data_IF_130916949047
#
_entry.id   IF_130916949047
#
_cell.length_a   1.000
_cell.length_b   1.000
_cell.length_c   1.000
_cell.angle_alpha   90.00
_cell.angle_beta   90.00
_cell.angle_gamma   90.00
#
_symmetry.space_group_name_H-M   'P 1'
#
loop_
_entity.id
_entity.type
_entity.pdbx_description
1 polymer ?
#
# COMPACT_ATOMS: atom_id res chain seq x y z
N UNK A 1 2.59 8.65 -16.03
CA UNK A 1 1.74 9.18 -14.64
C UNK A 1 3.08 10.37 -14.22
N UNK A 2 2.02 11.64 -13.61
CA UNK A 2 2.34 12.60 -12.68
C UNK A 2 3.00 12.03 -11.11
N UNK A 3 4.24 12.21 -10.74
CA UNK A 3 4.37 11.75 -9.61
C UNK A 3 4.32 13.14 -8.52
N UNK A 4 4.84 14.05 -9.15
CA UNK A 4 4.51 15.65 -8.53
C UNK A 4 6.35 16.05 -7.51
N UNK A 5 6.34 16.71 -7.42
CA UNK A 5 7.47 17.28 -6.76
C UNK A 5 8.39 16.22 -5.79
N UNK A 6 9.72 16.00 -4.78
CA UNK A 6 10.17 15.14 -4.39
C UNK A 6 10.76 16.36 -3.81
N UNK A 7 11.23 16.47 -2.36
CA UNK A 7 11.81 17.56 -1.70
C UNK A 7 12.59 16.76 -1.21
N UNK A 8 13.75 17.62 -0.60
CA UNK A 8 15.20 17.39 -0.12
C UNK A 8 15.27 16.72 1.58
N UNK A 9 15.59 15.43 0.88
CA UNK A 9 15.46 14.22 2.04
C UNK A 9 14.40 13.36 2.32
N UNK A 10 13.24 13.56 1.41
CA UNK A 10 11.85 12.78 1.01
C UNK A 10 12.45 11.56 0.64
N UNK A 11 11.79 10.35 1.29
CA UNK A 11 12.27 9.34 0.69
C UNK A 11 10.27 8.56 0.31
N UNK A 12 10.65 8.35 -0.96
CA UNK A 12 8.90 7.98 -1.71
C UNK A 12 9.26 6.66 -2.06
N UNK A 13 8.16 5.67 -1.45
CA UNK A 13 7.85 4.28 -2.34
C UNK A 13 6.59 4.29 -3.05
N UNK A 14 6.87 3.51 -4.10
CA UNK A 14 6.10 2.93 -5.38
C UNK A 14 5.82 1.57 -5.35
N UNK A 15 4.24 1.42 -5.42
CA UNK A 15 4.13 -0.03 -5.37
C UNK A 15 3.32 -0.46 -6.80
N UNK A 16 3.49 -0.74 -7.68
CA UNK A 16 3.38 -1.28 -9.08
C UNK A 16 3.31 -2.72 -9.45
N UNK A 17 2.14 -2.51 -9.90
CA UNK A 17 1.44 -4.18 -10.29
C UNK A 17 1.24 -4.09 -11.40
N UNK A 18 1.95 -5.47 -12.25
CA UNK A 18 2.78 -5.55 -13.74
C UNK A 18 1.37 -7.07 -14.07
N UNK A 19 0.58 -6.98 -14.98
CA UNK A 19 0.26 -7.83 -15.57
C UNK A 19 1.20 -8.87 -15.87
N UNK A 20 1.51 -10.13 -15.79
CA UNK A 20 2.85 -10.68 -16.90
C UNK A 20 2.16 -11.59 -17.71
N UNK A 21 1.94 -11.72 -18.94
CA UNK A 21 1.59 -12.14 -19.97
C UNK A 21 2.23 -13.80 -19.68
N UNK A 22 1.32 -14.91 -20.41
CA UNK A 22 2.28 -16.09 -20.28
C UNK A 22 3.22 -16.26 -21.05
N UNK A 23 4.66 -16.65 -20.49
CA UNK A 23 6.15 -16.14 -21.06
C UNK A 23 6.27 -17.74 -21.87
N UNK A 24 6.07 -18.21 -22.83
CA UNK A 24 6.30 -19.23 -23.46
C UNK A 24 8.40 -19.92 -22.99
N UNK A 25 9.21 -18.95 -22.69
CA UNK A 25 10.49 -18.86 -22.80
C UNK A 25 11.00 -19.32 -21.36
N UNK A 26 11.36 -20.63 -20.96
CA UNK A 26 12.16 -20.23 -19.67
C UNK A 26 13.34 -19.66 -19.66
N UNK A 27 13.33 -19.09 -18.32
CA UNK A 27 14.92 -18.36 -18.03
C UNK A 27 14.40 -16.81 -17.93
N UNK A 28 15.77 -16.08 -17.36
CA UNK A 28 15.56 -14.26 -17.29
C UNK A 28 15.04 -13.74 -18.11
N UNK A 29 13.43 -12.91 -18.15
CA UNK A 29 13.12 -12.20 -19.24
C UNK A 29 13.33 -10.52 -18.71
N UNK A 30 12.87 -9.67 -19.53
CA UNK A 30 12.87 -8.02 -18.74
C UNK A 30 11.00 -8.09 -19.59
N UNK A 31 10.34 -8.05 -18.76
CA UNK A 31 8.92 -7.68 -18.89
C UNK A 31 8.54 -6.22 -19.06
N UNK A 32 9.22 -5.58 -18.36
CA UNK A 32 8.92 -3.69 -18.39
C UNK A 32 10.72 -3.20 -18.22
N UNK A 33 10.13 -2.05 -18.42
CA UNK A 33 11.14 -0.60 -18.32
C UNK A 33 10.74 0.34 -17.81
N UNK A 34 11.28 0.83 -16.23
CA UNK A 34 10.45 1.89 -15.60
C UNK A 34 11.38 2.86 -15.48
N UNK A 35 11.07 3.93 -16.39
CA UNK A 35 11.62 5.15 -16.52
C UNK A 35 11.04 6.34 -15.38
N UNK A 36 11.85 6.80 -14.54
CA UNK A 36 11.49 7.96 -13.94
C UNK A 36 12.35 9.22 -14.35
N UNK A 37 11.76 10.44 -15.18
CA UNK A 37 11.96 11.59 -15.55
C UNK A 37 11.84 12.76 -14.31
N UNK A 38 13.06 13.44 -14.40
CA UNK A 38 12.57 14.46 -13.06
C UNK A 38 13.71 15.92 -13.27
N UNK A 39 13.24 16.96 -13.06
CA UNK A 39 14.03 17.96 -13.06
C UNK A 39 14.73 18.03 -11.59
N UNK A 40 15.65 18.12 -12.08
CA UNK A 40 17.18 18.36 -10.66
C UNK A 40 16.89 19.99 -10.83
N UNK A 41 16.27 20.56 -9.91
CA UNK A 41 16.42 22.26 -9.52
C UNK A 41 17.62 22.14 -8.87
N UNK A 42 18.69 21.62 -8.47
CA UNK A 42 20.18 22.34 -7.83
C UNK A 42 21.06 22.75 -9.02
N UNK A 43 20.93 21.10 -9.60
CA UNK A 43 21.81 21.27 -11.10
C UNK A 43 20.84 21.81 -12.22
N UNK A 44 19.72 22.41 -12.03
CA UNK A 44 19.15 22.79 -13.51
C UNK A 44 19.09 21.84 -14.78
N UNK A 45 19.04 20.47 -14.10
CA UNK A 45 19.39 19.62 -15.48
C UNK A 45 18.40 18.55 -15.30
N UNK A 46 17.81 18.11 -17.09
CA UNK A 46 16.69 16.73 -16.35
C UNK A 46 17.74 15.69 -16.23
N UNK A 47 16.76 15.01 -15.65
CA UNK A 47 17.75 13.68 -15.17
C UNK A 47 16.01 12.22 -15.22
N UNK A 48 17.21 11.20 -16.39
CA UNK A 48 16.21 10.05 -16.61
C UNK A 48 16.75 8.91 -15.90
N UNK A 49 16.04 8.43 -15.11
CA UNK A 49 16.61 6.82 -14.56
C UNK A 49 15.98 5.98 -15.60
N UNK A 50 15.97 4.87 -15.74
CA UNK A 50 15.77 3.45 -16.29
C UNK A 50 16.12 2.39 -15.39
N UNK A 51 15.28 1.32 -14.69
CA UNK A 51 15.38 0.24 -14.18
C UNK A 51 14.79 -0.73 -15.08
N UNK A 52 15.39 -1.88 -15.52
CA UNK A 52 14.83 -3.19 -16.11
C UNK A 52 14.11 -3.67 -14.98
N UNK A 53 12.65 -4.34 -15.43
CA UNK A 53 11.97 -4.97 -14.53
C UNK A 53 11.94 -6.96 -15.05
N UNK A 54 12.98 -7.27 -14.24
CA UNK A 54 13.27 -8.75 -14.92
C UNK A 54 12.47 -10.02 -13.99
N UNK A 55 12.22 -10.70 -14.74
CA UNK A 55 11.48 -12.19 -14.14
C UNK A 55 12.08 -13.41 -14.66
N UNK A 56 11.74 -14.46 -13.71
CA UNK A 56 12.85 -15.65 -14.10
C UNK A 56 11.38 -16.43 -13.88
N UNK A 57 11.38 -17.02 -15.39
CA UNK A 57 10.01 -18.05 -15.62
C UNK A 57 10.90 -19.62 -15.56
N UNK A 58 10.31 -19.66 -14.58
CA UNK A 58 10.26 -21.51 -14.27
C UNK A 58 9.27 -22.22 -14.53
N UNK A 59 9.23 -23.55 -14.22
CA UNK A 59 8.48 -24.98 -14.46
C UNK A 59 7.71 -24.87 -13.17
N UNK A 60 6.23 -24.91 -13.28
CA UNK A 60 5.31 -25.05 -12.44
C UNK A 60 5.84 -25.34 -11.07
N UNK A 61 6.77 -26.59 -10.76
CA UNK A 61 6.95 -27.16 -9.82
C UNK A 61 7.81 -26.52 -9.20
N UNK A 62 8.56 -25.38 -9.61
CA UNK A 62 9.64 -24.48 -8.81
C UNK A 62 8.78 -23.03 -8.70
N UNK A 63 8.33 -22.77 -9.56
CA UNK A 63 7.16 -21.63 -9.25
C UNK A 63 6.13 -21.91 -8.27
N UNK A 64 5.74 -22.42 -7.95
CA UNK A 64 5.12 -22.97 -6.43
C UNK A 64 5.61 -22.77 -5.13
N UNK A 65 6.99 -23.20 -5.32
CA UNK A 65 7.62 -23.16 -4.14
C UNK A 65 8.17 -21.90 -3.50
N UNK A 66 7.79 -20.76 -4.61
CA UNK A 66 8.08 -19.27 -4.19
C UNK A 66 7.41 -18.92 -3.85
N UNK A 67 7.55 -17.67 -2.33
CA UNK A 67 6.79 -17.24 -1.53
C UNK A 67 6.70 -15.63 -1.80
N UNK A 68 6.10 -15.04 -2.03
CA UNK A 68 6.06 -13.44 -2.59
C UNK A 68 6.50 -12.72 -1.04
N UNK A 69 7.09 -11.96 -1.48
CA UNK A 69 7.51 -10.73 -0.60
C UNK A 69 6.79 -10.56 0.01
N UNK A 70 6.79 -10.91 1.63
CA UNK A 70 6.48 -10.66 2.37
C UNK A 70 6.42 -8.80 2.69
N UNK A 71 6.87 -7.98 2.15
CA UNK A 71 6.91 -6.44 2.81
C UNK A 71 6.32 -5.97 1.51
N UNK A 72 6.67 -6.56 0.28
CA UNK A 72 5.38 -5.98 -0.68
C UNK A 72 4.57 -6.53 -0.68
N UNK A 73 4.06 -7.69 -0.39
CA UNK A 73 2.13 -8.37 0.09
C UNK A 73 1.69 -7.46 0.93
N UNK A 74 1.99 -6.69 2.33
CA UNK A 74 1.80 -5.81 3.16
C UNK A 74 2.28 -4.57 2.74
N UNK A 75 2.67 -4.14 1.53
CA UNK A 75 2.45 -3.04 1.19
C UNK A 75 1.23 -2.77 0.40
N UNK A 76 0.82 -3.71 -0.27
CA UNK A 76 0.11 -4.11 -0.98
C UNK A 76 -1.80 -4.07 0.10
N UNK A 77 -1.33 -4.71 0.95
CA UNK A 77 -2.50 -4.57 2.05
C UNK A 77 -3.09 -2.93 2.54
N UNK A 78 -1.70 -1.98 2.77
CA UNK A 78 -2.10 -1.26 3.39
C UNK A 78 -2.74 0.12 2.16
N UNK A 79 -1.99 -0.50 0.63
CA UNK A 79 -3.13 0.62 -0.23
C UNK A 79 -4.69 -0.04 -0.35
N UNK A 80 -4.50 -1.60 -0.47
CA UNK A 80 -6.05 -2.07 -0.43
C UNK A 80 -7.24 -0.94 0.59
N UNK A 81 -6.25 -1.48 1.61
CA UNK A 81 -7.37 -0.72 2.73
C UNK A 81 -7.69 0.57 2.71
N UNK A 82 -6.92 1.51 1.58
CA UNK A 82 -7.11 2.73 1.18
C UNK A 82 -8.57 2.61 0.74
N UNK A 83 -8.92 1.94 -0.45
CA UNK A 83 -9.84 1.60 -1.48
C UNK A 83 -11.01 0.97 -0.52
N UNK A 84 -10.83 0.18 0.51
CA UNK A 84 -11.49 -0.10 1.19
C UNK A 84 -12.41 1.15 1.86
N UNK A 85 -11.36 2.08 2.81
CA UNK A 85 -11.74 2.75 3.59
C UNK A 85 -12.97 4.21 2.39
N UNK A 86 -12.28 3.70 1.75
CA UNK A 86 -13.37 4.76 0.31
C UNK A 86 -14.53 4.44 0.17
N UNK A 87 -14.72 3.05 -0.32
CA UNK A 87 -15.95 1.98 -0.26
C UNK A 87 -16.22 2.37 0.57
N UNK A 88 -16.11 2.06 2.16
CA UNK A 88 -16.86 2.15 3.60
C UNK A 88 -17.41 3.35 3.34
N UNK A 89 -16.72 4.41 3.15
CA UNK A 89 -17.75 5.63 3.43
C UNK A 89 -18.25 5.47 2.20
N UNK A 90 -18.53 5.65 1.33
CA UNK A 90 -19.93 5.18 0.45
C UNK A 90 -20.84 4.73 0.84
N UNK A 91 -20.33 3.36 1.71
CA UNK A 91 -21.50 2.37 2.07
C UNK A 91 -22.46 3.21 3.84
N UNK A 92 -21.49 4.17 4.24
CA UNK A 92 -21.77 4.57 5.38
C UNK A 92 -22.78 6.26 4.72
N UNK A 93 -22.25 6.98 3.75
CA UNK A 93 -23.19 7.72 3.54
C UNK A 93 -24.61 7.60 2.47
N UNK A 94 -24.82 5.88 1.79
CA UNK A 94 -26.04 5.57 1.58
C UNK A 94 -26.36 4.66 2.61
N UNK A 95 -25.95 4.70 4.12
CA UNK A 95 -27.18 4.09 4.94
C UNK A 95 -26.77 2.45 5.33
N UNK A 96 -25.53 1.96 4.76
CA UNK A 96 -25.27 0.64 4.97
C UNK A 96 -23.78 0.45 5.92
N UNK A 97 -24.48 0.87 7.35
CA UNK A 97 -23.26 1.17 8.27
C UNK A 97 -22.52 -0.17 8.61
N UNK A 98 -23.72 -1.77 8.60
CA UNK A 98 -23.50 -2.50 9.06
C UNK A 98 -22.36 -2.88 7.80
N UNK A 99 -22.31 -2.83 6.41
CA UNK A 99 -21.74 -3.50 5.46
C UNK A 99 -20.55 -2.67 5.45
N UNK A 100 -20.37 -1.13 5.72
CA UNK A 100 -18.92 -0.68 5.67
C UNK A 100 -18.24 -1.24 7.36
N UNK A 101 -18.81 -1.13 8.09
CA UNK A 101 -18.19 -2.54 9.97
C UNK A 101 -17.50 -3.26 9.52
N UNK A 102 -18.59 -4.57 8.31
CA UNK A 102 -18.12 -5.95 8.12
C UNK A 102 -16.73 -5.75 7.52
N UNK A 103 -16.20 -4.83 5.91
CA UNK A 103 -15.22 -4.51 5.35
C UNK A 103 -14.33 -3.79 6.15
N UNK A 104 -14.37 -2.76 7.01
CA UNK A 104 -13.29 -2.37 7.47
C UNK A 104 -12.67 -3.29 8.60
N UNK A 105 -13.65 -4.19 9.43
CA UNK A 105 -12.85 -5.29 10.01
C UNK A 105 -12.55 -6.66 10.53
N UNK A 106 -13.03 -6.73 8.41
CA UNK A 106 -12.56 -7.76 7.41
C UNK A 106 -11.00 -7.46 7.27
N UNK A 107 -10.82 -6.37 6.37
CA UNK A 107 -9.80 -5.83 6.46
C UNK A 107 -8.87 -5.65 7.30
N UNK A 108 -9.34 -5.40 8.05
CA UNK A 108 -8.25 -5.28 10.08
C UNK A 108 -7.66 -6.65 10.04
N UNK A 109 -8.70 -7.60 9.67
CA UNK A 109 -8.18 -9.00 10.82
C UNK A 109 -7.76 -9.76 9.55
N UNK A 110 -7.23 -9.28 7.91
CA UNK A 110 -6.33 -9.67 7.10
C UNK A 110 -5.12 -9.20 7.17
N UNK A 111 -5.03 -7.78 7.83
CA UNK A 111 -3.81 -7.03 8.02
C UNK A 111 -3.16 -7.85 9.10
N UNK A 112 -3.44 -8.06 10.58
CA UNK A 112 -3.34 -8.59 11.67
C UNK A 112 -3.39 -9.89 11.57
N UNK A 113 -3.19 -11.05 10.70
CA UNK A 113 -2.69 -12.32 10.40
C UNK A 113 -1.65 -11.66 9.38
N UNK A 114 -1.77 -11.12 8.40
CA UNK A 114 0.15 -10.85 7.66
C UNK A 114 0.96 -10.69 8.48
N UNK A 115 0.51 -9.30 9.37
CA UNK A 115 1.96 -8.63 10.19
C UNK A 115 2.50 -10.07 11.26
N UNK A 116 1.39 -10.88 11.75
CA UNK A 116 2.32 -11.98 12.72
C UNK A 116 2.88 -13.08 11.61
N UNK A 117 2.59 -13.06 10.39
CA UNK A 117 3.57 -13.78 9.45
C UNK A 117 5.03 -13.16 9.08
N UNK A 118 5.36 -12.31 9.53
CA UNK A 118 6.68 -11.54 9.12
C UNK A 118 7.13 -11.50 10.37
N UNK A 119 8.40 -11.97 9.55
CA UNK A 119 9.53 -12.27 10.53
C UNK A 119 10.16 -11.11 11.11
N UNK A 120 10.36 -10.55 12.19
CA UNK A 120 11.02 -9.51 12.86
C UNK A 120 12.61 -9.30 12.85
N UNK A 121 13.20 -10.36 12.32
CA UNK A 121 14.71 -9.99 12.31
C UNK A 121 15.41 -8.92 11.02
N UNK A 122 14.79 -8.76 10.24
CA UNK A 122 14.97 -7.35 9.78
C UNK A 122 14.35 -5.86 9.65
N UNK A 123 14.95 -5.19 10.41
CA UNK A 123 14.65 -3.38 10.33
C UNK A 123 13.41 -3.08 9.68
N UNK A 124 13.83 -3.31 8.37
CA UNK A 124 12.66 -2.87 7.37
C UNK A 124 11.06 -4.18 7.60
N UNK A 125 11.26 -5.32 7.83
CA UNK A 125 10.18 -6.36 8.32
C UNK A 125 9.44 -5.44 9.72
N UNK A 126 10.53 -5.26 10.47
CA UNK A 126 9.53 -4.77 11.63
C UNK A 126 8.76 -2.95 11.20
N UNK A 127 9.77 -2.10 10.46
CA UNK A 127 9.14 -1.08 10.06
C UNK A 127 7.62 -1.36 9.25
N UNK A 128 7.58 -2.61 8.41
CA UNK A 128 6.26 -3.08 7.94
C UNK A 128 5.43 -3.41 8.57
N UNK A 129 5.90 -4.45 9.89
CA UNK A 129 4.70 -4.91 10.44
C UNK A 129 4.16 -4.08 11.41
N UNK A 130 5.13 -2.82 12.03
CA UNK A 130 4.48 -1.49 12.93
C UNK A 130 3.33 -0.86 12.36
N UNK A 131 3.57 -0.44 10.59
CA UNK A 131 3.04 -0.17 9.87
C UNK A 131 1.19 -0.71 9.36
N UNK A 132 1.60 -2.25 9.42
CA UNK A 132 0.13 -2.84 9.17
C UNK A 132 -0.45 -2.97 10.72
N UNK A 133 -0.10 -3.08 11.78
CA UNK A 133 -0.92 -3.09 12.95
C UNK A 133 -1.28 -1.76 13.33
N UNK A 134 -0.85 -0.84 12.88
CA UNK A 134 -1.30 0.79 13.12
C UNK A 134 -2.27 1.07 12.54
N UNK A 135 -2.43 0.40 10.78
CA UNK A 135 -3.46 0.33 9.80
C UNK A 135 -4.43 -0.37 10.61
N UNK A 136 -4.25 -1.49 11.00
CA UNK A 136 -5.19 -2.97 11.61
C UNK A 136 -5.82 -1.97 12.31
N UNK A 137 -5.21 -0.95 14.06
CA UNK A 137 -5.79 -0.53 14.89
C UNK A 137 -7.00 0.72 14.13
N UNK A 138 -6.70 1.78 13.57
CA UNK A 138 -6.71 2.66 12.61
C UNK A 138 -8.19 2.14 12.05
N UNK A 139 -8.60 0.97 10.98
CA UNK A 139 -9.77 0.38 10.56
C UNK A 139 -10.14 0.07 11.86
N UNK A 140 -10.30 -0.80 13.38
CA UNK A 140 -10.97 -1.25 14.00
C UNK A 140 -11.28 0.12 14.73
N UNK A 141 -10.81 1.24 14.85
CA UNK A 141 -11.17 2.38 15.42
C UNK A 141 -12.49 3.27 14.51
N UNK A 142 -12.07 3.28 13.10
CA UNK A 142 -12.94 3.59 12.24
C UNK A 142 -14.34 2.63 12.56
N UNK A 143 -14.53 1.54 12.29
CA UNK A 143 -15.33 0.44 12.52
C UNK A 143 -16.29 0.16 13.77
N UNK A 144 -15.60 0.97 14.88
CA UNK A 144 -16.49 0.72 16.10
C UNK A 144 -17.29 2.44 15.93
N UNK A 145 -16.49 3.42 15.56
CA UNK A 145 -17.06 4.80 15.30
C UNK A 145 -18.38 4.91 14.21
N UNK A 146 -18.29 3.94 13.07
CA UNK A 146 -19.15 3.80 12.24
C UNK A 146 -21.05 3.28 13.37
N UNK A 147 -20.30 2.51 14.19
CA UNK A 147 -21.77 1.92 14.81
C UNK A 147 -22.35 3.37 15.96
N UNK A 148 -20.93 4.05 16.19
CA UNK A 148 -21.85 5.13 17.57
C UNK A 148 -21.77 6.28 17.41
N UNK A 149 -21.60 6.71 15.90
CA UNK A 149 -21.50 7.75 15.96
C UNK A 149 -22.21 8.42 14.70
N UNK A 150 -22.94 9.91 14.56
CA UNK A 150 -23.47 10.29 13.14
C UNK A 150 -22.26 9.76 12.02
N UNK A 151 -23.30 9.33 11.16
CA UNK A 151 -22.88 9.24 9.52
C UNK A 151 -21.60 10.26 9.02
N UNK A 152 -22.56 11.71 9.17
CA UNK A 152 -22.08 12.69 8.75
C UNK A 152 -20.32 13.13 9.67
N UNK A 153 -20.04 12.54 10.62
CA UNK A 153 -18.92 12.59 11.02
C UNK A 153 -18.29 12.14 10.69
N UNK A 154 -18.50 10.50 11.00
CA UNK A 154 -17.63 8.95 10.15
C UNK A 154 -17.25 9.50 8.68
N UNK A 155 -18.10 9.88 7.89
CA UNK A 155 -17.71 10.44 6.52
C UNK A 155 -16.40 11.39 6.67
N UNK A 156 -16.59 11.96 7.41
CA UNK A 156 -15.45 13.23 7.19
C UNK A 156 -14.47 12.57 7.89
N UNK A 157 -14.48 11.77 9.06
CA UNK A 157 -13.17 11.35 9.36
C UNK A 157 -12.41 10.22 8.80
N UNK A 158 -13.29 9.47 7.57
CA UNK A 158 -12.31 8.57 6.74
C UNK A 158 -12.09 9.41 5.47
N UNK A 159 -12.22 10.29 5.60
CA UNK A 159 -12.50 11.27 4.22
C UNK A 159 -10.77 11.73 4.74
N UNK A 160 -10.39 12.27 5.95
CA UNK A 160 -9.71 13.05 6.81
C UNK A 160 -8.17 11.94 6.68
N UNK A 161 -8.61 10.70 7.13
CA UNK A 161 -8.00 9.96 7.14
C UNK A 161 -7.30 9.43 5.55
N UNK A 162 -8.17 9.26 4.86
CA UNK A 162 -7.51 8.80 3.77
C UNK A 162 -6.50 10.13 3.34
N UNK A 163 -7.24 11.11 3.04
CA UNK A 163 -6.38 12.47 2.56
C UNK A 163 -5.14 12.70 3.34
N UNK A 164 -4.76 11.75 4.63
CA UNK A 164 -3.78 12.14 5.32
C UNK A 164 -2.54 11.17 4.89
N UNK A 165 -3.21 10.29 4.66
CA UNK A 165 -2.52 9.07 4.36
C UNK A 165 -1.70 8.80 2.54
N UNK A 166 -3.11 9.18 1.34
CA UNK A 166 -2.65 9.32 0.39
C UNK A 166 -1.61 10.30 -0.27
N UNK A 167 -1.02 11.56 0.67
CA UNK A 167 -0.65 12.63 0.39
C UNK A 167 1.02 12.44 0.80
N UNK A 168 1.25 11.04 1.17
CA UNK A 168 3.02 10.82 2.10
C UNK A 168 3.17 11.90 2.77
N UNK A 169 2.39 12.51 3.82
CA UNK A 169 2.99 12.86 5.19
C UNK A 169 2.62 12.14 5.95
N UNK A 170 4.28 11.79 6.17
CA UNK A 170 4.38 10.65 7.22
C UNK A 170 4.65 11.64 8.42
N UNK A 171 4.57 11.18 9.45
CA UNK A 171 4.72 11.50 10.33
C UNK A 171 6.38 12.34 10.41
N UNK A 172 6.58 13.36 10.60
CA UNK A 172 7.80 13.89 11.21
C UNK A 172 8.04 13.37 12.52
N UNK A 173 9.27 12.30 12.61
CA UNK A 173 9.52 11.84 13.83
C UNK A 173 10.10 13.40 14.48
N UNK A 174 9.18 14.08 15.65
CA UNK A 174 9.42 14.88 16.42
C UNK A 174 10.74 14.12 17.09
N UNK A 175 11.93 14.61 16.78
CA UNK A 175 12.85 14.28 17.59
C UNK A 175 12.65 14.80 19.57
#
# INVERSE_FOLDING_TARGET
MQLGDLYAGENRRFVIGISVPEISSLGLCTIAEITIEYLNLAQRQDISVTLPVNVNVVPGDQAAGRIANPIVRAQRLVISAQTEKALASEEIKNGNVKGAMKRLNDSANIQLHESSLIDTDDERALETMTILRTEAEELGKLAHDAEYEAPEYNVKRMNESYSRKTRSREFRKRE
#
